data_IF_035232215551
#
_entry.id   IF_035232215551
#
_cell.length_a   1.000
_cell.length_b   1.000
_cell.length_c   1.000
_cell.angle_alpha   90.00
_cell.angle_beta   90.00
_cell.angle_gamma   90.00
#
_symmetry.space_group_name_H-M   'P 1'
#
loop_
_entity.id
_entity.type
_entity.pdbx_description
1 polymer ?
#
# COMPACT_ATOMS: atom_id res chain seq x y z
N UNK A 1 20.50 -31.10 -13.20
CA UNK A 1 19.20 -29.89 -14.04
C UNK A 1 17.27 -30.70 -12.94
N UNK A 2 17.04 -31.98 -13.31
CA UNK A 2 16.39 -31.93 -12.83
C UNK A 2 15.97 -31.67 -11.32
N UNK A 3 16.45 -31.29 -10.59
CA UNK A 3 15.96 -31.04 -9.03
C UNK A 3 16.26 -29.36 -8.77
N UNK A 4 16.81 -28.66 -9.86
CA UNK A 4 17.46 -27.48 -9.63
C UNK A 4 15.83 -26.31 -10.56
N UNK A 5 14.70 -27.53 -11.89
CA UNK A 5 13.99 -27.51 -12.18
C UNK A 5 12.37 -27.30 -11.27
N UNK A 6 12.77 -28.53 -10.40
CA UNK A 6 11.71 -28.31 -8.84
C UNK A 6 12.04 -27.36 -7.93
N UNK A 7 13.19 -26.82 -7.77
CA UNK A 7 13.04 -25.91 -6.84
C UNK A 7 12.92 -24.92 -7.57
N UNK A 8 13.10 -24.16 -9.10
CA UNK A 8 12.97 -23.41 -9.66
C UNK A 8 10.95 -22.82 -9.53
N UNK A 9 10.40 -24.16 -10.14
CA UNK A 9 9.22 -23.99 -10.17
C UNK A 9 8.57 -23.75 -8.39
N UNK A 10 8.67 -24.65 -7.43
CA UNK A 10 8.12 -24.30 -6.34
C UNK A 10 8.40 -22.75 -5.67
N UNK A 11 9.41 -21.78 -6.12
CA UNK A 11 9.54 -20.76 -5.65
C UNK A 11 8.99 -19.61 -6.55
N UNK A 12 8.82 -19.83 -7.35
CA UNK A 12 7.69 -19.01 -8.55
C UNK A 12 6.05 -19.70 -7.82
N UNK A 13 5.90 -20.99 -7.15
CA UNK A 13 4.53 -20.81 -6.63
C UNK A 13 4.57 -20.33 -5.40
N UNK A 14 5.37 -20.22 -4.55
CA UNK A 14 5.71 -19.59 -3.19
C UNK A 14 5.24 -17.69 -3.30
N UNK A 15 6.17 -17.34 -4.33
CA UNK A 15 5.78 -16.00 -4.60
C UNK A 15 4.35 -15.46 -5.21
N UNK A 16 3.72 -16.24 -6.46
CA UNK A 16 2.54 -16.42 -6.28
C UNK A 16 1.56 -16.08 -5.49
N UNK A 17 1.54 -16.75 -4.33
CA UNK A 17 0.67 -16.85 -2.98
C UNK A 17 0.98 -15.55 -2.24
N UNK A 18 1.84 -14.46 -2.57
CA UNK A 18 1.88 -13.31 -1.85
C UNK A 18 0.62 -12.32 -2.48
N UNK A 19 -0.82 -13.02 -1.58
CA UNK A 19 -1.84 -12.29 -1.75
C UNK A 19 -1.39 -10.84 -1.27
N UNK A 20 -1.50 -10.17 -2.44
CA UNK A 20 -1.55 -8.14 -2.00
C UNK A 20 -2.27 -7.77 -1.17
N UNK A 21 -1.53 -7.95 0.04
CA UNK A 21 -1.92 -7.68 1.30
C UNK A 21 -2.20 -5.70 0.85
N UNK A 22 -3.92 -5.98 0.76
CA UNK A 22 -4.27 -4.41 0.30
C UNK A 22 -4.30 -3.52 1.66
N UNK A 23 -3.39 -2.70 1.64
CA UNK A 23 -3.29 -1.56 2.13
C UNK A 23 -4.11 -1.68 3.83
N UNK A 24 -4.83 -1.83 4.85
CA UNK A 24 -5.45 -1.23 5.32
C UNK A 24 -6.07 0.35 5.70
N UNK A 25 -7.27 1.01 5.98
CA UNK A 25 -7.18 2.21 6.22
C UNK A 25 -6.24 3.17 6.76
N UNK A 26 -6.22 2.54 7.92
CA UNK A 26 -5.04 2.70 9.24
C UNK A 26 -3.24 2.49 8.36
N UNK A 27 -2.82 1.59 7.42
CA UNK A 27 -1.54 1.76 6.95
C UNK A 27 -1.71 3.20 5.61
N UNK A 28 -2.94 3.20 5.01
CA UNK A 28 -2.53 4.59 4.70
C UNK A 28 -2.41 6.08 5.61
N UNK A 29 -3.47 6.04 6.23
CA UNK A 29 -3.67 7.11 7.07
C UNK A 29 -1.77 7.18 7.54
N UNK A 30 -1.22 6.27 8.36
CA UNK A 30 0.25 6.07 8.96
C UNK A 30 0.98 6.54 7.72
N UNK A 31 1.15 6.12 6.87
CA UNK A 31 2.14 6.16 5.76
C UNK A 31 1.66 7.45 4.93
N UNK A 32 0.86 8.01 5.26
CA UNK A 32 0.63 9.56 4.62
C UNK A 32 0.96 10.20 6.12
N UNK A 33 0.62 10.27 7.08
CA UNK A 33 1.09 11.06 8.59
C UNK A 33 2.34 10.79 8.66
N UNK A 34 2.88 10.25 7.89
CA UNK A 34 4.37 9.94 8.22
C UNK A 34 5.24 11.27 7.44
N UNK A 35 4.39 11.67 6.23
CA UNK A 35 5.07 12.58 5.47
C UNK A 35 4.51 14.10 5.72
N UNK A 36 3.91 14.27 6.59
CA UNK A 36 3.11 15.06 7.18
C UNK A 36 3.93 15.97 8.47
N UNK A 37 5.36 15.11 8.86
CA UNK A 37 5.99 15.89 9.90
C UNK A 37 6.17 17.57 9.33
N UNK A 38 5.32 18.36 10.05
CA UNK A 38 5.97 20.04 9.75
C UNK A 38 6.14 20.74 10.79
N UNK A 39 7.03 21.67 10.65
CA UNK A 39 7.46 22.48 12.05
C UNK A 39 6.15 23.59 12.51
N UNK A 40 5.08 23.80 11.09
CA UNK A 40 4.39 24.59 11.17
C UNK A 40 3.02 23.76 11.24
N UNK A 41 2.33 24.27 12.61
CA UNK A 41 1.24 23.20 12.38
C UNK A 41 0.10 23.27 11.63
N UNK A 42 -0.24 24.88 11.28
CA UNK A 42 -1.04 24.49 10.18
C UNK A 42 -1.17 24.05 9.16
N UNK A 43 0.61 23.55 8.59
CA UNK A 43 0.45 23.20 7.63
C UNK A 43 -0.02 21.58 8.16
N UNK A 44 0.60 21.73 8.75
CA UNK A 44 0.51 19.91 9.57
C UNK A 44 -1.11 19.30 9.54
N UNK A 45 -1.57 20.31 10.09
CA UNK A 45 -3.35 19.89 10.45
C UNK A 45 -3.83 19.86 8.73
N UNK A 46 -3.39 20.71 7.60
CA UNK A 46 -3.95 20.60 6.57
C UNK A 46 -3.30 19.23 6.01
N UNK A 47 -2.12 18.61 6.12
CA UNK A 47 -1.66 17.45 5.83
C UNK A 47 -2.19 16.28 6.21
N UNK A 48 -2.93 16.18 7.50
CA UNK A 48 -3.39 14.95 8.27
C UNK A 48 -4.89 15.32 7.45
N UNK A 49 -5.87 16.62 6.94
CA UNK A 49 -6.84 16.43 6.57
C UNK A 49 -6.43 16.21 5.23
N UNK A 50 -5.88 16.12 4.84
CA UNK A 50 -5.18 15.44 3.35
C UNK A 50 -5.70 13.92 3.04
N UNK A 51 -4.59 13.08 4.27
CA UNK A 51 -4.96 11.94 4.37
C UNK A 51 -5.83 11.62 4.75
N UNK A 52 -6.82 12.12 5.21
CA UNK A 52 -8.31 11.89 5.93
C UNK A 52 -8.97 11.50 4.87
N UNK A 53 -8.97 12.70 3.87
CA UNK A 53 -9.49 12.29 1.99
C UNK A 53 -9.17 11.42 1.53
N UNK A 54 -7.75 11.26 1.59
CA UNK A 54 -7.46 10.49 0.45
C UNK A 54 -7.63 9.00 0.92
N UNK A 55 -7.57 8.59 2.12
CA UNK A 55 -7.53 7.34 3.00
C UNK A 55 -8.81 7.14 3.55
N UNK A 56 -9.85 7.92 3.25
CA UNK A 56 -11.19 7.79 3.98
C UNK A 56 -11.74 6.97 3.20
N UNK A 57 -12.76 6.44 4.16
CA UNK A 57 -13.68 5.48 2.88
C UNK A 57 -14.30 5.39 1.93
N UNK A 58 -14.51 7.07 1.14
CA UNK A 58 -14.61 7.25 0.11
C UNK A 58 -13.50 7.08 -1.36
N UNK A 59 -12.65 6.79 -0.88
CA UNK A 59 -11.47 7.04 -2.04
C UNK A 59 -11.23 5.27 -2.14
N UNK A 60 -12.12 4.31 -2.10
CA UNK A 60 -12.01 2.92 -2.70
C UNK A 60 -10.99 2.33 -3.56
N UNK A 61 -10.02 2.32 -4.13
CA UNK A 61 -9.36 2.52 -5.43
C UNK A 61 -10.54 1.04 -5.97
N UNK A 62 -10.90 2.08 -7.49
CA UNK A 62 -11.82 0.95 -8.23
C UNK A 62 -10.35 0.13 -8.57
N UNK A 63 -11.11 -1.65 -8.02
CA UNK A 63 -10.07 -2.63 -9.15
C UNK A 63 -9.47 -2.39 -10.18
N UNK A 64 -9.78 -1.98 -11.14
CA UNK A 64 -9.73 -2.01 -12.13
C UNK A 64 -8.53 -0.96 -12.98
N UNK A 65 -7.47 0.27 -12.01
CA UNK A 65 -7.12 1.05 -12.41
C UNK A 65 -5.64 1.11 -11.45
N UNK A 66 -4.91 -0.33 -11.24
CA UNK A 66 -3.24 -0.21 -10.96
C UNK A 66 -3.00 -1.04 -11.85
N UNK A 67 -3.30 -1.39 -13.19
CA UNK A 67 -2.14 -1.58 -14.07
C UNK A 67 -1.69 -0.96 -15.09
N UNK A 68 -0.60 -0.41 -14.84
CA UNK A 68 0.10 0.06 -15.90
C UNK A 68 1.04 0.76 -15.38
#
# INVERSE_FOLDING_TARGET
>A
MKTMVAAMMLFLVLSWQMESVVPDAADCIDGCTTGCVQRDSRLQARCERKCSIKCGPGNKPNPIISSS
#
